data_IF_801698409580
#
_entry.id   IF_801698409580
#
_cell.length_a   1.000
_cell.length_b   1.000
_cell.length_c   1.000
_cell.angle_alpha   90.00
_cell.angle_beta   90.00
_cell.angle_gamma   90.00
#
_symmetry.space_group_name_H-M   'P 1'
#
loop_
_entity.id
_entity.type
_entity.pdbx_description
1 polymer ?
#
# COMPACT_ATOMS: atom_id res chain seq x y z
N UNK A 1 20.15 -9.55 23.19
CA UNK A 1 19.52 -9.91 21.71
C UNK A 1 20.37 -10.89 20.85
N UNK A 2 18.95 -11.34 20.43
CA UNK A 2 18.59 -12.85 20.01
C UNK A 2 18.06 -12.99 18.41
N UNK A 3 19.08 -12.46 16.97
CA UNK A 3 18.99 -11.68 16.07
C UNK A 3 18.76 -13.71 15.23
N UNK A 4 17.92 -14.34 15.31
CA UNK A 4 17.59 -15.29 14.51
C UNK A 4 17.24 -14.74 12.95
N UNK A 5 17.86 -15.09 12.43
CA UNK A 5 17.31 -14.53 10.39
C UNK A 5 15.98 -14.75 10.35
N UNK A 6 15.44 -13.97 10.06
CA UNK A 6 14.16 -13.16 9.45
C UNK A 6 13.57 -14.76 8.38
N UNK A 7 12.81 -15.63 7.80
CA UNK A 7 12.93 -17.07 7.37
C UNK A 7 12.61 -16.18 5.80
N UNK A 8 13.78 -16.64 4.55
CA UNK A 8 14.04 -16.67 3.49
C UNK A 8 12.60 -16.42 3.13
N UNK A 9 12.60 -15.79 1.89
CA UNK A 9 10.93 -15.47 0.79
C UNK A 9 10.78 -16.58 0.26
N UNK A 10 9.87 -17.44 0.11
CA UNK A 10 9.33 -18.45 -0.49
C UNK A 10 9.11 -18.15 -1.78
N UNK A 11 8.76 -19.11 -2.73
CA UNK A 11 8.48 -18.89 -4.19
C UNK A 11 6.41 -18.54 -3.98
N UNK A 12 6.28 -18.93 -3.27
CA UNK A 12 5.10 -18.79 -3.22
C UNK A 12 4.80 -17.13 -2.62
N UNK A 13 5.99 -16.44 -1.67
CA UNK A 13 5.49 -15.13 -1.32
C UNK A 13 5.99 -14.29 -2.30
N UNK A 14 6.70 -14.38 -2.66
CA UNK A 14 7.22 -14.23 -4.49
C UNK A 14 5.98 -13.77 -5.04
N UNK A 15 5.59 -14.70 -5.56
CA UNK A 15 4.52 -15.19 -6.73
C UNK A 15 3.05 -14.06 -6.21
N UNK A 16 2.61 -14.24 -4.63
CA UNK A 16 1.70 -13.56 -4.22
C UNK A 16 2.22 -11.81 -4.26
N UNK A 17 3.28 -11.55 -4.14
CA UNK A 17 3.93 -10.11 -4.53
C UNK A 17 3.76 -9.83 -5.55
N UNK A 18 4.17 -10.86 -6.81
CA UNK A 18 4.00 -10.68 -8.19
C UNK A 18 2.60 -10.23 -8.34
N UNK A 19 1.63 -11.50 -8.22
CA UNK A 19 0.04 -10.90 -8.49
C UNK A 19 -0.39 -9.82 -8.01
N UNK A 20 -0.22 -9.39 -6.25
CA UNK A 20 -0.89 -8.31 -6.18
C UNK A 20 -0.36 -6.87 -6.54
N UNK A 21 1.38 -6.64 -7.48
CA UNK A 21 1.33 -5.84 -7.52
C UNK A 21 1.08 -5.66 -9.10
N UNK A 22 1.05 -6.90 -9.61
CA UNK A 22 0.27 -6.94 -11.64
C UNK A 22 -1.22 -6.22 -10.51
N UNK A 23 -2.01 -7.05 -10.45
CA UNK A 23 -3.39 -6.62 -9.84
C UNK A 23 -3.59 -5.16 -9.72
N UNK A 24 -2.98 -4.55 -8.49
CA UNK A 24 -2.97 -3.24 -8.47
C UNK A 24 -2.59 -1.97 -9.66
N UNK A 25 -1.56 -2.43 -10.20
CA UNK A 25 -1.35 -1.99 -11.70
C UNK A 25 -2.42 -2.11 -12.88
N UNK A 26 -3.15 -3.27 -12.96
CA UNK A 26 -4.61 -2.97 -13.88
C UNK A 26 -5.43 -2.20 -13.14
N UNK A 27 -5.29 -2.78 -12.33
CA UNK A 27 -6.83 -1.70 -11.14
C UNK A 27 -6.62 -0.03 -11.63
N UNK A 28 -5.25 0.42 -11.35
CA UNK A 28 -4.89 1.92 -11.52
C UNK A 28 -4.98 2.17 -12.83
N UNK A 29 -4.73 1.07 -14.03
CA UNK A 29 -5.13 1.36 -15.35
C UNK A 29 -6.70 1.70 -15.90
N UNK A 30 -7.39 0.70 -14.87
CA UNK A 30 -9.04 0.36 -15.51
C UNK A 30 -9.51 2.53 -14.56
N UNK A 31 -9.25 2.36 -13.29
CA UNK A 31 -10.02 2.97 -12.42
C UNK A 31 -9.14 4.23 -12.62
N UNK A 32 -7.70 4.40 -13.09
CA UNK A 32 -7.41 5.71 -12.88
C UNK A 32 -7.91 7.23 -13.49
N UNK A 33 -7.91 6.83 -14.92
CA UNK A 33 -9.14 7.74 -15.37
C UNK A 33 -9.97 8.64 -15.01
N UNK A 34 -10.89 7.77 -14.60
CA UNK A 34 -12.17 8.07 -13.99
C UNK A 34 -12.29 8.40 -12.60
N UNK A 35 -11.06 8.57 -11.98
CA UNK A 35 -10.81 8.86 -10.47
C UNK A 35 -10.57 10.71 -10.95
N UNK A 36 -9.12 10.60 -11.87
CA UNK A 36 -8.66 11.82 -11.79
C UNK A 36 -9.87 12.58 -12.71
N UNK A 37 -10.66 11.89 -13.25
CA UNK A 37 -11.67 12.75 -13.88
C UNK A 37 -12.24 13.55 -12.96
N UNK A 38 -12.69 12.55 -11.73
CA UNK A 38 -13.76 13.29 -10.60
C UNK A 38 -12.57 14.27 -9.95
N UNK A 39 -11.13 13.59 -9.51
CA UNK A 39 -10.45 14.90 -8.51
C UNK A 39 -9.67 16.00 -9.52
N UNK A 40 -9.90 16.02 -10.62
CA UNK A 40 -9.37 17.15 -10.93
C UNK A 40 -10.95 17.67 -11.11
N UNK A 41 -12.29 17.78 -11.24
CA UNK A 41 -13.25 18.55 -10.72
C UNK A 41 -13.17 19.40 -9.14
N UNK A 42 -13.00 18.27 -8.40
CA UNK A 42 -12.94 19.12 -6.85
C UNK A 42 -11.13 19.63 -6.38
N UNK A 43 -10.19 19.73 -7.69
CA UNK A 43 -9.43 20.29 -7.30
C UNK A 43 -8.02 19.34 -6.33
N UNK A 44 -8.57 18.09 -6.09
CA UNK A 44 -7.56 17.37 -5.33
C UNK A 44 -6.55 16.33 -6.23
N UNK A 45 -5.83 15.81 -5.74
CA UNK A 45 -5.07 14.47 -6.28
C UNK A 45 -5.38 13.54 -6.27
N UNK A 46 -5.47 12.89 -7.43
CA UNK A 46 -5.83 11.30 -7.77
C UNK A 46 -5.93 10.44 -6.54
N UNK A 47 -4.76 10.60 -5.88
CA UNK A 47 -4.82 9.19 -4.56
C UNK A 47 -5.04 9.91 -3.38
N UNK A 48 -5.85 11.02 -3.47
CA UNK A 48 -6.49 11.52 -2.00
C UNK A 48 -7.35 10.68 -2.05
N UNK A 49 -8.62 10.85 -3.27
CA UNK A 49 -9.70 9.89 -3.65
C UNK A 49 -9.93 8.45 -2.94
N UNK A 50 -8.84 7.99 -4.35
CA UNK A 50 -8.16 6.58 -5.24
C UNK A 50 -7.71 5.83 -3.85
N UNK A 51 -7.18 6.17 -2.69
CA UNK A 51 -6.63 5.83 -2.05
C UNK A 51 -6.49 4.62 -0.65
N UNK A 52 -7.82 4.39 -1.03
CA UNK A 52 -8.32 3.20 -0.58
C UNK A 52 -8.00 1.97 -1.14
N UNK A 53 -8.91 2.17 -2.58
CA UNK A 53 -8.68 0.75 -3.61
C UNK A 53 -6.87 0.85 -3.64
N UNK A 54 -6.31 1.77 -4.01
CA UNK A 54 -4.83 2.06 -3.89
C UNK A 54 -3.75 1.39 -3.37
N UNK A 55 -3.63 1.89 -1.95
CA UNK A 55 -3.33 1.19 -0.39
C UNK A 55 -3.65 -0.10 -0.34
N UNK A 56 -4.62 -0.70 -1.24
CA UNK A 56 -5.60 -2.00 -0.44
C UNK A 56 -4.55 -3.35 -1.24
N UNK A 57 -3.91 -3.01 -2.17
CA UNK A 57 -3.02 -4.19 -2.98
C UNK A 57 -1.38 -4.40 -2.07
N UNK A 58 -1.18 -2.86 -1.89
CA UNK A 58 0.29 -2.79 -1.01
C UNK A 58 0.12 -3.39 0.69
N UNK A 59 -0.60 -3.22 1.06
CA UNK A 59 -0.65 -3.56 2.65
C UNK A 59 -1.39 -4.98 2.65
N UNK A 60 -2.23 -5.51 1.13
CA UNK A 60 -2.25 -7.12 0.66
C UNK A 60 -1.09 -7.74 1.27
N UNK A 61 0.08 -6.94 0.22
CA UNK A 61 1.40 -7.98 0.48
C UNK A 61 2.07 -8.07 1.84
N UNK A 62 1.80 -7.41 3.07
CA UNK A 62 2.30 -7.65 4.19
C UNK A 62 1.16 -8.76 4.81
N UNK A 63 -0.12 -8.40 4.27
CA UNK A 63 -1.49 -9.06 5.43
C UNK A 63 -1.07 -10.64 4.70
N UNK A 64 -0.67 -11.33 3.55
CA UNK A 64 -0.23 -12.62 3.12
C UNK A 64 0.76 -12.72 3.34
N UNK A 65 1.89 -12.75 2.89
CA UNK A 65 2.96 -13.19 3.07
C UNK A 65 3.79 -13.19 4.48
N UNK A 66 3.51 -12.05 5.82
CA UNK A 66 3.89 -12.23 7.15
C UNK A 66 5.32 -11.43 6.83
N UNK A 67 6.08 -11.61 5.79
CA UNK A 67 6.86 -11.19 5.85
C UNK A 67 7.51 -9.45 5.89
N UNK A 68 8.76 -9.37 6.54
CA UNK A 68 8.46 -7.66 6.79
C UNK A 68 9.21 -7.07 5.31
N UNK A 69 9.00 -6.15 5.09
CA UNK A 69 9.18 -5.39 3.78
C UNK A 69 8.67 -6.07 2.43
N UNK A 70 7.43 -7.03 2.33
CA UNK A 70 6.83 -7.34 1.52
C UNK A 70 5.64 -6.62 0.67
N UNK A 71 5.36 -5.37 1.47
CA UNK A 71 4.19 -4.19 0.84
C UNK A 71 5.51 -3.22 -0.11
N UNK A 72 6.56 -2.79 0.34
CA UNK A 72 7.40 -1.99 -0.06
C UNK A 72 7.79 -3.14 -1.43
N UNK A 73 8.09 -4.42 -1.37
CA UNK A 73 8.44 -5.50 -2.66
C UNK A 73 6.95 -5.10 -3.44
N UNK A 74 6.06 -4.99 -2.80
CA UNK A 74 4.73 -4.58 -3.87
C UNK A 74 4.93 -3.47 -4.54
N UNK A 75 5.19 -2.43 -4.12
CA UNK A 75 5.60 -0.77 -4.48
C UNK A 75 6.76 -1.01 -5.10
N UNK A 76 7.78 -1.27 -5.29
CA UNK A 76 9.03 -1.61 -5.64
C UNK A 76 8.74 -2.31 -7.11
N UNK A 77 8.14 -3.10 -7.32
CA UNK A 77 7.41 -3.92 -8.37
C UNK A 77 6.47 -3.42 -9.41
N UNK A 78 5.81 -2.69 -8.47
CA UNK A 78 4.60 -1.90 -8.91
C UNK A 78 5.35 -0.27 -9.88
N UNK A 79 6.44 -0.13 -9.44
CA UNK A 79 7.00 0.78 -9.89
C UNK A 79 7.75 0.17 -11.31
N UNK A 80 8.13 -0.61 -10.93
CA UNK A 80 8.99 -1.11 -12.73
C UNK A 80 8.07 -1.61 -13.53
N UNK A 81 6.62 -1.99 -12.94
CA UNK A 81 5.34 -2.14 -14.47
C UNK A 81 4.70 -0.90 -14.91
N UNK A 82 4.89 0.11 -13.69
CA UNK A 82 4.37 1.61 -14.09
C UNK A 82 5.20 1.93 -15.67
N UNK A 83 7.08 1.82 -15.43
CA UNK A 83 7.99 1.89 -16.24
C UNK A 83 7.49 1.26 -17.79
N UNK A 84 7.47 -0.26 -17.62
CA UNK A 84 7.36 -0.90 -18.95
C UNK A 84 5.93 -0.83 -19.22
N UNK A 85 5.03 -0.53 -18.51
CA UNK A 85 3.95 -0.11 -19.48
C UNK A 85 3.85 1.40 -19.74
N UNK A 86 4.47 2.08 -19.92
CA UNK A 86 4.43 3.32 -20.55
C UNK A 86 3.54 4.65 -19.60
N UNK A 87 3.29 4.38 -18.33
CA UNK A 87 2.39 5.10 -17.29
C UNK A 87 3.15 6.52 -16.94
N UNK A 88 4.51 6.34 -17.10
CA UNK A 88 5.54 7.34 -16.76
C UNK A 88 4.58 8.94 -17.42
N UNK A 89 4.15 9.29 -16.16
CA UNK A 89 3.51 10.55 -16.35
C UNK A 89 5.02 11.56 -15.88
N UNK A 90 5.10 12.70 -16.14
CA UNK A 90 5.96 13.65 -16.13
C UNK A 90 7.33 13.31 -15.13
N UNK A 91 6.91 12.86 -14.32
CA UNK A 91 7.78 12.51 -12.90
C UNK A 91 8.99 11.72 -13.21
N UNK A 92 9.30 10.82 -13.57
CA UNK A 92 10.14 10.19 -14.23
C UNK A 92 10.63 8.96 -12.94
N UNK A 93 12.20 9.29 -12.98
CA UNK A 93 13.02 7.80 -12.06
C UNK A 93 12.30 8.34 -10.65
N UNK A 94 11.52 9.46 -9.98
CA UNK A 94 11.11 9.61 -9.12
C UNK A 94 9.60 9.38 -8.74
N UNK A 95 8.80 8.32 -9.94
CA UNK A 95 8.29 7.15 -9.60
C UNK A 95 8.39 6.51 -9.00
N UNK A 96 9.60 5.76 -8.72
CA UNK A 96 9.90 4.81 -7.85
C UNK A 96 10.14 5.37 -6.40
N UNK A 97 9.95 6.08 -5.73
CA UNK A 97 9.82 6.74 -4.62
C UNK A 97 8.44 7.02 -4.71
N UNK A 98 7.51 6.94 -5.11
CA UNK A 98 6.60 7.27 -5.03
C UNK A 98 5.28 5.43 -5.04
N UNK A 99 5.77 4.57 -5.20
CA UNK A 99 5.69 3.76 -4.65
C UNK A 99 5.90 2.83 -3.55
N UNK A 100 7.30 2.94 -3.56
CA UNK A 100 8.35 2.22 -2.43
C UNK A 100 8.02 3.29 -1.10
N UNK A 101 7.50 4.39 -1.27
CA UNK A 101 7.72 5.44 0.72
C UNK A 101 5.99 4.84 0.84
N UNK A 102 5.24 4.58 0.23
CA UNK A 102 4.21 4.27 0.65
C UNK A 102 4.19 2.93 1.29
N UNK A 103 4.50 1.88 -0.11
CA UNK A 103 5.14 0.41 0.92
C UNK A 103 5.66 0.26 1.94
N UNK A 104 6.74 0.70 2.36
CA UNK A 104 7.65 1.49 3.35
C UNK A 104 7.01 2.12 4.62
N UNK A 105 6.09 2.59 4.12
CA UNK A 105 5.19 3.04 5.42
C UNK A 105 4.11 1.92 6.28
N UNK A 106 3.91 1.39 5.22
CA UNK A 106 2.96 0.01 5.03
C UNK A 106 3.61 -1.24 6.47
N UNK A 107 4.48 -0.92 5.87
CA UNK A 107 5.68 -2.42 6.55
C UNK A 107 5.83 -1.76 8.13
N UNK A 108 6.43 -0.31 8.27
CA UNK A 108 6.87 0.01 9.14
C UNK A 108 5.68 0.38 10.40
N UNK A 109 4.48 0.47 9.65
CA UNK A 109 3.16 0.29 10.63
C UNK A 109 2.82 -1.06 11.35
N UNK A 110 2.90 -1.75 10.16
CA UNK A 110 2.69 -3.22 10.81
C UNK A 110 3.71 -3.69 11.43
N UNK A 111 4.71 -3.55 11.49
CA UNK A 111 6.24 -3.83 12.42
C UNK A 111 6.05 -2.72 13.58
N UNK A 112 5.34 -2.05 13.95
CA UNK A 112 5.52 -1.08 15.25
C UNK A 112 4.45 -1.77 15.33
N UNK A 113 3.31 -2.09 14.77
CA UNK A 113 1.95 -2.37 15.75
C UNK A 113 2.37 -3.98 16.55
N UNK A 114 3.48 -4.17 16.70
CA UNK A 114 4.05 -5.67 16.90
C UNK A 114 3.84 -6.86 16.00
N UNK A 115 3.51 -6.79 14.42
CA UNK A 115 3.32 -7.67 13.50
C UNK A 115 4.87 -8.31 12.87
N UNK A 116 5.95 -7.86 13.75
CA UNK A 116 7.03 -8.50 13.39
C UNK A 116 7.86 -9.60 14.75
N UNK A 117 7.07 -9.44 16.44
CA UNK A 117 7.26 -10.24 17.40
C UNK A 117 6.91 -11.18 17.51
N UNK A 118 7.80 -12.57 17.26
CA UNK A 118 7.39 -13.67 17.19
C UNK A 118 7.47 -14.24 18.46
N UNK A 119 6.63 -14.16 19.30
CA UNK A 119 6.46 -14.92 20.91
C UNK A 119 4.79 -15.47 20.50
N UNK A 120 5.00 -16.35 19.73
CA UNK A 120 3.70 -17.36 19.92
C UNK A 120 2.73 -17.61 18.85
N UNK A 121 2.96 -18.43 18.18
CA UNK A 121 1.46 -18.78 18.06
C UNK A 121 0.16 -18.03 17.60
N UNK A 122 -0.56 -17.86 16.93
CA UNK A 122 -1.83 -17.65 17.01
C UNK A 122 -2.33 -15.86 16.49
N UNK A 123 -2.90 -16.19 14.75
CA UNK A 123 -4.22 -15.43 14.40
C UNK A 123 -4.32 -13.52 14.99
N UNK A 124 -3.34 -13.32 15.24
CA UNK A 124 -2.97 -11.98 15.81
C UNK A 124 -2.44 -10.33 15.29
N UNK A 125 -1.82 -10.87 13.87
CA UNK A 125 -0.60 -10.05 13.73
C UNK A 125 -0.97 -8.52 12.73
N UNK A 126 -2.51 -9.28 12.10
CA UNK A 126 -2.80 -7.99 11.08
C UNK A 126 -4.49 -8.05 11.67
N UNK A 127 -4.29 -6.76 12.54
CA UNK A 127 -6.27 -6.35 13.13
C UNK A 127 -6.50 -5.31 12.04
N UNK A 128 -7.65 -5.48 12.08
CA UNK A 128 -8.34 -3.96 11.61
C UNK A 128 -7.81 -2.25 11.81
N UNK A 129 -7.16 -2.61 12.99
CA UNK A 129 -6.75 -0.91 13.92
C UNK A 129 -5.50 -1.20 12.65
N UNK A 130 -4.47 -2.01 12.88
CA UNK A 130 -3.08 -2.07 12.12
C UNK A 130 -3.21 -2.21 10.68
N UNK A 131 -4.75 -2.66 9.97
CA UNK A 131 -4.78 -2.52 8.44
C UNK A 131 -5.38 -1.12 8.32
N UNK A 132 -5.61 -0.33 9.22
CA UNK A 132 -6.48 0.77 9.04
C UNK A 132 -5.52 1.56 8.80
N UNK A 133 -4.17 1.56 10.31
CA UNK A 133 -3.44 2.88 10.36
C UNK A 133 -2.33 2.30 8.80
N UNK A 134 -2.20 0.95 8.67
CA UNK A 134 -1.08 0.76 7.50
C UNK A 134 -1.80 1.55 5.99
N UNK A 135 -2.73 1.39 6.10
CA UNK A 135 -3.15 2.31 4.80
C UNK A 135 -2.95 3.67 4.95
N UNK A 136 -3.72 3.88 5.82
CA UNK A 136 -3.40 5.56 6.45
C UNK A 136 -1.77 5.66 6.38
N UNK A 137 -1.38 5.97 6.97
CA UNK A 137 0.28 5.87 6.48
C UNK A 137 0.67 5.78 5.63
N UNK A 138 0.18 4.83 4.85
CA UNK A 138 0.64 4.65 3.16
C UNK A 138 0.64 5.69 2.03
N UNK A 139 -0.67 5.92 2.58
CA UNK A 139 -1.73 6.47 1.53
C UNK A 139 -1.28 8.70 2.39
N UNK A 140 -1.25 8.66 3.31
CA UNK A 140 -0.26 10.09 4.25
C UNK A 140 0.92 9.98 3.03
N UNK A 141 1.46 9.33 3.22
CA UNK A 141 2.98 9.59 2.75
C UNK A 141 2.99 9.42 0.84
N UNK A 142 1.81 8.71 0.28
CA UNK A 142 2.40 8.64 -0.83
C UNK A 142 1.42 10.25 -1.21
N UNK A 143 -0.03 10.40 -0.67
CA UNK A 143 -0.36 11.80 -1.11
C UNK A 143 0.57 13.52 -0.67
N UNK A 144 1.25 13.04 0.28
CA UNK A 144 2.13 14.29 0.97
C UNK A 144 3.34 14.77 0.42
N UNK A 145 3.84 13.41 -0.06
CA UNK A 145 5.13 13.43 -1.58
C UNK A 145 4.65 14.20 -2.51
N UNK A 146 3.01 13.29 -3.07
CA UNK A 146 2.78 14.31 -4.40
C UNK A 146 2.79 15.27 -4.39
N UNK A 147 2.22 15.47 -2.95
CA UNK A 147 1.18 16.85 -3.40
C UNK A 147 2.25 18.16 -2.82
N UNK A 148 3.48 17.58 -2.24
CA UNK A 148 4.20 18.45 -1.87
C UNK A 148 5.24 18.81 -3.30
N UNK A 149 6.07 17.79 -3.52
CA UNK A 149 7.03 17.73 -4.57
C UNK A 149 6.65 18.22 -5.96
N UNK A 150 5.02 17.98 -6.42
CA UNK A 150 4.65 18.07 -7.63
C UNK A 150 3.54 18.69 -7.85
N UNK A 151 2.25 19.24 -7.19
CA UNK A 151 1.47 19.82 -7.30
C UNK A 151 2.19 21.27 -6.17
N UNK A 152 3.07 21.39 -5.83
CA UNK A 152 3.10 22.70 -4.90
C UNK A 152 1.98 23.15 -4.45
N UNK A 153 1.34 22.65 -3.26
CA UNK A 153 0.11 23.22 -2.69
C UNK A 153 0.44 23.92 -1.80
N UNK A 154 0.16 25.38 -1.22
CA UNK A 154 0.07 25.86 -0.18
C UNK A 154 -0.56 25.05 1.44
N UNK A 155 0.36 25.23 2.25
CA UNK A 155 0.68 24.05 3.71
C UNK A 155 -0.85 23.67 4.01
N UNK A 156 -2.14 24.95 4.04
CA UNK A 156 -3.24 24.33 4.48
C UNK A 156 -3.73 23.43 3.38
N UNK A 157 -3.75 23.41 2.38
CA UNK A 157 -4.54 22.50 1.10
C UNK A 157 -3.65 20.97 1.38
N UNK A 158 -2.19 21.45 1.44
CA UNK A 158 -1.63 20.37 1.88
C UNK A 158 -1.80 19.33 2.49
N UNK A 159 -1.87 19.87 3.81
CA UNK A 159 -2.72 19.29 4.98
C UNK A 159 -3.76 19.03 4.82
N UNK A 160 -4.79 19.14 4.68
CA UNK A 160 -6.35 18.79 4.03
C UNK A 160 -6.15 17.56 3.23
N UNK A 161 -5.13 17.58 2.20
CA UNK A 161 -5.20 16.48 1.07
C UNK A 161 -4.20 15.40 1.45
N UNK A 162 -3.50 15.55 2.51
CA UNK A 162 -3.04 14.35 3.36
C UNK A 162 -3.98 13.57 4.50
N UNK A 163 -4.84 14.28 5.23
CA UNK A 163 -5.30 14.10 6.21
C UNK A 163 -6.59 13.54 5.49
N UNK A 164 -7.34 13.32 4.62
CA UNK A 164 -8.14 13.24 3.47
C UNK A 164 -7.57 11.90 2.65
N UNK A 165 -6.35 12.05 2.24
CA UNK A 165 -5.95 10.70 1.57
C UNK A 165 -5.91 10.22 2.99
N UNK A 166 -5.12 10.01 4.24
CA UNK A 166 -5.13 9.11 5.20
C UNK A 166 -6.37 8.48 5.50
N UNK A 167 -7.61 9.14 5.24
CA UNK A 167 -8.94 8.51 5.77
C UNK A 167 -9.13 7.53 4.56
N UNK A 168 -8.88 8.12 3.09
CA UNK A 168 -9.34 6.99 2.20
C UNK A 168 -8.50 6.41 2.13
N UNK A 169 -7.00 6.33 2.67
CA UNK A 169 -6.05 4.89 2.77
C UNK A 169 -6.33 3.72 3.33
N UNK A 170 -7.01 4.28 5.17
CA UNK A 170 -7.60 3.77 5.56
C UNK A 170 -8.66 2.70 5.20
N UNK A 171 -9.47 3.58 4.53
CA UNK A 171 -10.64 2.45 3.77
C UNK A 171 -10.14 1.01 3.23
N UNK A 172 -8.65 1.75 2.47
CA UNK A 172 -7.89 0.53 1.65
C UNK A 172 -7.00 -0.62 2.96
N UNK A 173 -7.12 -0.25 4.19
CA UNK A 173 -6.89 -1.01 4.86
C UNK A 173 -7.80 -1.93 5.73
N UNK A 174 -8.68 -1.46 5.57
CA UNK A 174 -9.78 -2.18 5.88
C UNK A 174 -9.95 -3.31 4.72
N UNK A 175 -10.15 -2.71 3.73
CA UNK A 175 -10.36 -3.82 2.33
C UNK A 175 -9.72 -4.91 2.10
N UNK A 176 -8.45 -4.52 2.68
CA UNK A 176 -7.76 -5.43 2.80
C UNK A 176 -7.82 -6.78 3.57
N UNK A 177 -7.72 -6.01 4.97
CA UNK A 177 -8.25 -7.16 5.90
C UNK A 177 -9.63 -7.89 5.76
N UNK A 178 -10.51 -7.67 5.20
CA UNK A 178 -11.61 -8.00 4.73
C UNK A 178 -11.30 -9.09 3.54
N UNK A 179 -10.55 -8.53 2.52
CA UNK A 179 -10.24 -9.69 1.78
C UNK A 179 -9.32 -11.02 2.68
N UNK A 180 -8.43 -10.83 3.48
CA UNK A 180 -7.43 -11.84 3.98
C UNK A 180 -8.26 -12.20 5.02
N UNK A 181 -9.67 -11.67 5.58
CA UNK A 181 -10.13 -12.67 6.63
C UNK A 181 -10.80 -13.52 5.60
N UNK A 182 -11.30 -13.19 4.35
CA UNK A 182 -12.33 -14.35 3.55
C UNK A 182 -11.41 -15.36 2.58
N UNK A 183 -10.18 -14.81 2.82
CA UNK A 183 -9.50 -15.54 1.75
C UNK A 183 -8.96 -16.79 2.79
N UNK A 184 -8.82 -16.26 4.05
CA UNK A 184 -8.39 -17.27 5.17
C UNK A 184 -9.59 -18.33 5.21
N UNK A 185 -10.89 -17.75 5.94
CA UNK A 185 -11.82 -18.73 5.42
C UNK A 185 -12.12 -19.76 4.46
N UNK A 186 -11.81 -19.38 3.30
CA UNK A 186 -11.64 -20.14 2.07
C UNK A 186 -10.63 -20.96 1.88
N UNK A 187 -9.87 -20.92 2.80
CA UNK A 187 -8.21 -21.90 2.56
C UNK A 187 -7.34 -21.93 3.48
N UNK A 188 -8.10 -22.64 4.45
CA UNK A 188 -7.85 -23.30 5.82
C UNK A 188 -6.29 -23.82 5.74
N UNK A 189 -5.22 -23.69 6.79
CA UNK A 189 -4.23 -23.78 6.67
C UNK A 189 -3.13 -23.48 5.61
N UNK A 190 -3.29 -22.50 4.76
CA UNK A 190 -2.40 -22.34 3.56
C UNK A 190 -2.07 -20.52 3.70
N UNK A 191 -2.62 -20.15 4.96
CA UNK A 191 -2.56 -18.79 5.25
C UNK A 191 -2.44 -18.29 6.69
#
# INVERSE_FOLDING_TARGET
>A
MNSRPDPAYSVRDISLIALLAAGGMVFKAAVGPAALAFCRQVNLPGGVVMGGVYMMWVVLGRAFTHKPFSATLVGAVQAGLGWVMGTIGPTGPTMLLSFVLPGLAADATVRAAGGGSRAGAGAGAFTLPVALAAGAAANAIGVGMRSYFFLHLPLPAWLGSVAIGAISGATGGAMAWVVQRKVRAALPGTL
#
